data_IF_531554031522
#
_entry.id   IF_531554031522
#
_cell.length_a   1.000
_cell.length_b   1.000
_cell.length_c   1.000
_cell.angle_alpha   90.00
_cell.angle_beta   90.00
_cell.angle_gamma   90.00
#
_symmetry.space_group_name_H-M   'P 1'
#
loop_
_entity.id
_entity.type
_entity.pdbx_description
1 polymer ?
#
# COMPACT_ATOMS: atom_id res chain seq x y z
N UNK A 1 -28.21 12.08 -3.53
CA UNK A 1 -28.73 11.55 -4.75
C UNK A 1 -27.75 10.33 -5.39
N UNK A 2 -28.27 9.00 -5.11
CA UNK A 2 -27.94 7.91 -5.85
C UNK A 2 -27.75 8.16 -7.32
N UNK A 3 -27.53 8.28 -8.52
CA UNK A 3 -27.30 8.11 -9.57
C UNK A 3 -27.72 7.16 -10.30
N UNK A 4 -29.02 6.40 -10.56
CA UNK A 4 -29.53 5.97 -11.96
C UNK A 4 -29.01 7.00 -12.70
N UNK A 5 -28.70 6.26 -13.90
CA UNK A 5 -28.62 7.18 -15.41
C UNK A 5 -27.04 7.94 -15.50
N UNK A 6 -26.59 7.12 -16.10
CA UNK A 6 -25.16 6.56 -17.32
C UNK A 6 -25.46 5.72 -17.80
N UNK A 7 -26.42 5.40 -19.06
CA UNK A 7 -26.34 3.90 -19.51
C UNK A 7 -26.97 4.98 -21.47
N UNK A 8 -25.85 5.04 -21.88
CA UNK A 8 -25.48 5.35 -23.64
C UNK A 8 -24.10 5.71 -23.85
N UNK A 9 -22.84 5.03 -23.77
CA UNK A 9 -21.46 4.85 -24.58
C UNK A 9 -20.78 3.76 -24.07
N UNK A 10 -21.17 2.77 -24.39
CA UNK A 10 -20.47 1.15 -24.48
C UNK A 10 -19.44 1.27 -23.44
N UNK A 11 -19.81 0.36 -21.94
CA UNK A 11 -19.02 -0.64 -20.98
C UNK A 11 -17.22 -0.22 -19.91
N UNK A 12 -17.44 -0.76 -19.15
CA UNK A 12 -18.35 -1.38 -18.09
C UNK A 12 -18.01 -0.77 -17.19
N UNK A 13 -19.19 0.14 -16.74
CA UNK A 13 -19.85 0.50 -15.16
C UNK A 13 -20.53 -0.33 -14.68
N UNK A 14 -19.78 -1.11 -13.55
CA UNK A 14 -20.66 -2.41 -13.14
C UNK A 14 -22.02 -1.80 -11.92
N UNK A 15 -22.81 -2.77 -12.18
CA UNK A 15 -24.25 -2.17 -11.47
C UNK A 15 -24.66 -3.46 -10.91
N UNK A 16 -24.67 -3.90 -9.67
CA UNK A 16 -24.88 -5.48 -9.01
C UNK A 16 -24.59 -6.65 -9.75
N UNK A 17 -23.24 -6.45 -9.43
CA UNK A 17 -22.56 -8.07 -9.17
C UNK A 17 -22.34 -8.84 -10.53
N UNK A 18 -22.78 -8.46 -11.70
CA UNK A 18 -22.46 -8.93 -13.00
C UNK A 18 -21.52 -8.29 -13.81
N UNK A 19 -19.94 -8.92 -14.22
CA UNK A 19 -19.22 -8.14 -14.94
C UNK A 19 -19.13 -9.43 -16.35
N UNK A 20 -19.52 -8.43 -17.03
CA UNK A 20 -19.61 -9.04 -18.62
C UNK A 20 -18.73 -8.02 -19.36
N UNK A 21 -17.55 -8.62 -19.58
CA UNK A 21 -15.87 -8.19 -20.44
C UNK A 21 -15.55 -8.58 -21.07
N UNK A 22 -15.89 -8.46 -22.78
CA UNK A 22 -15.66 -9.29 -23.93
C UNK A 22 -14.08 -8.88 -24.87
N UNK A 23 -13.41 -8.63 -24.00
CA UNK A 23 -11.76 -8.32 -24.24
C UNK A 23 -11.06 -9.21 -23.62
N UNK A 24 -9.96 -9.77 -24.51
CA UNK A 24 -8.72 -10.94 -23.77
C UNK A 24 -7.90 -10.72 -22.69
N UNK A 25 -7.75 -10.62 -21.42
CA UNK A 25 -6.80 -10.58 -20.54
C UNK A 25 -6.08 -10.49 -20.95
N UNK A 26 -4.27 -9.41 -20.79
CA UNK A 26 -4.52 -8.20 -20.04
C UNK A 26 -4.99 -7.17 -20.85
N UNK A 27 -5.97 -6.97 -21.75
CA UNK A 27 -5.95 -5.66 -22.66
C UNK A 27 -7.06 -4.59 -21.39
N UNK A 28 -6.49 -3.64 -21.74
CA UNK A 28 -7.17 -2.17 -21.37
C UNK A 28 -8.09 -1.61 -22.12
N UNK A 29 -9.47 -1.04 -21.92
CA UNK A 29 -10.00 -0.09 -22.50
C UNK A 29 -9.57 0.93 -23.23
N UNK A 30 -9.31 1.64 -24.61
CA UNK A 30 -8.75 2.62 -24.94
C UNK A 30 -9.25 3.77 -24.89
N UNK A 31 -10.87 3.58 -24.81
CA UNK A 31 -11.47 4.35 -25.02
C UNK A 31 -11.70 5.68 -23.87
N UNK A 32 -11.50 7.10 -24.69
CA UNK A 32 -11.12 8.36 -23.71
C UNK A 32 -12.35 8.22 -23.36
N UNK A 33 -11.63 8.87 -22.30
CA UNK A 33 -12.51 8.96 -20.45
C UNK A 33 -12.70 10.62 -20.70
N UNK A 34 -13.51 10.97 -20.25
CA UNK A 34 -14.32 12.72 -19.92
C UNK A 34 -14.80 12.59 -18.86
N UNK A 35 -14.45 13.35 -17.72
CA UNK A 35 -15.55 13.75 -16.44
C UNK A 35 -15.30 15.10 -16.49
N UNK A 36 -15.80 15.83 -17.12
CA UNK A 36 -15.51 17.47 -17.14
C UNK A 36 -17.13 17.69 -16.49
N UNK A 37 -18.43 16.56 -17.23
CA UNK A 37 -19.74 16.60 -16.66
C UNK A 37 -19.87 16.57 -15.30
N UNK A 38 -18.99 15.92 -14.82
CA UNK A 38 -18.68 15.39 -13.63
C UNK A 38 -18.06 16.43 -12.21
N UNK A 39 -17.99 17.34 -12.36
CA UNK A 39 -17.34 18.37 -11.58
C UNK A 39 -17.36 17.99 -9.90
N UNK A 40 -18.31 17.45 -9.65
CA UNK A 40 -18.92 17.33 -8.05
C UNK A 40 -19.25 15.87 -7.75
N UNK A 41 -18.16 15.32 -8.13
CA UNK A 41 -17.90 13.93 -7.55
C UNK A 41 -17.24 14.00 -6.64
N UNK A 42 -17.65 12.61 -6.00
CA UNK A 42 -16.58 12.02 -4.48
C UNK A 42 -15.98 10.94 -3.80
N UNK A 43 -16.88 10.38 -5.12
CA UNK A 43 -16.16 8.77 -5.29
C UNK A 43 -16.00 8.90 -6.91
N UNK A 44 -14.91 7.90 -7.35
CA UNK A 44 -15.17 7.49 -8.56
C UNK A 44 -14.39 6.35 -8.44
N UNK A 45 -14.33 5.62 -9.14
CA UNK A 45 -14.19 3.88 -10.04
C UNK A 45 -13.99 3.31 -11.45
N UNK A 46 -12.63 3.27 -11.67
CA UNK A 46 -11.93 3.44 -12.68
C UNK A 46 -11.66 1.52 -12.83
N UNK A 47 -11.90 1.03 -13.59
CA UNK A 47 -11.50 -0.81 -13.85
C UNK A 47 -11.41 -0.94 -15.46
N UNK A 48 -10.45 -1.95 -15.37
CA UNK A 48 -10.03 -1.58 -16.94
C UNK A 48 -10.08 -0.45 -17.95
N UNK A 49 -9.96 0.54 -17.71
CA UNK A 49 -9.83 1.81 -17.96
C UNK A 49 -8.44 2.26 -18.54
N UNK A 50 -7.87 2.15 -19.95
CA UNK A 50 -6.43 2.74 -20.54
C UNK A 50 -6.18 3.77 -20.28
N UNK A 51 -5.69 4.47 -18.58
CA UNK A 51 -5.36 5.69 -18.53
C UNK A 51 -4.13 5.70 -18.39
N UNK A 52 -2.89 4.80 -19.29
CA UNK A 52 -1.78 5.04 -19.81
C UNK A 52 -1.24 5.31 -20.67
N UNK A 53 -1.91 5.53 -22.12
CA UNK A 53 -2.24 5.85 -23.57
C UNK A 53 -3.39 6.95 -23.68
N UNK A 54 -4.10 6.89 -22.84
CA UNK A 54 -5.78 8.32 -22.87
C UNK A 54 -5.36 8.97 -21.90
N UNK A 55 -5.43 10.20 -21.69
CA UNK A 55 -5.47 10.59 -20.49
C UNK A 55 -6.60 11.41 -19.80
N UNK A 56 -7.12 10.80 -19.06
CA UNK A 56 -8.95 11.25 -18.51
C UNK A 56 -9.30 12.82 -18.62
N UNK A 57 -9.76 13.31 -19.76
CA UNK A 57 -9.87 14.33 -19.34
C UNK A 57 -10.92 14.97 -18.38
N UNK A 58 -11.00 16.34 -17.20
CA UNK A 58 -11.01 16.39 -15.95
C UNK A 58 -10.85 15.62 -14.73
N UNK A 59 -9.98 14.73 -15.57
CA UNK A 59 -9.56 13.80 -13.63
C UNK A 59 -9.06 14.81 -12.77
N UNK A 60 -8.14 15.63 -13.09
CA UNK A 60 -7.30 16.40 -11.88
C UNK A 60 -8.20 17.60 -11.40
N UNK A 61 -9.30 17.94 -12.77
CA UNK A 61 -10.25 19.14 -11.95
C UNK A 61 -11.14 18.87 -10.68
N UNK A 62 -11.30 17.18 -10.72
CA UNK A 62 -11.98 16.30 -9.42
C UNK A 62 -10.97 16.83 -8.36
N UNK A 63 -9.85 17.42 -8.31
CA UNK A 63 -9.07 17.32 -6.76
C UNK A 63 -9.91 18.50 -5.77
N UNK A 64 -10.66 19.00 -5.91
CA UNK A 64 -11.64 19.93 -4.73
C UNK A 64 -12.72 19.33 -4.66
N UNK A 65 -13.11 18.08 -5.04
CA UNK A 65 -14.49 17.31 -4.82
C UNK A 65 -14.23 15.76 -4.30
N UNK A 66 -12.89 15.36 -5.28
CA UNK A 66 -12.89 13.62 -4.58
C UNK A 66 -12.12 13.69 -3.44
N UNK A 67 -13.25 12.28 -2.83
CA UNK A 67 -12.97 12.14 -1.31
C UNK A 67 -12.26 11.00 -1.83
N UNK A 68 -12.53 10.04 -2.46
CA UNK A 68 -12.14 8.73 -3.38
C UNK A 68 -12.32 7.93 -4.32
N UNK A 69 -10.87 7.27 -4.36
CA UNK A 69 -10.85 6.97 -5.88
C UNK A 69 -10.30 5.22 -5.48
N UNK A 70 -10.60 4.37 -6.84
CA UNK A 70 -10.28 3.19 -7.44
C UNK A 70 -9.94 3.35 -8.27
N UNK A 71 -8.73 3.05 -8.96
CA UNK A 71 -8.10 2.84 -10.17
C UNK A 71 -7.65 1.27 -10.21
N UNK A 72 -7.99 0.07 -11.11
CA UNK A 72 -7.70 -1.20 -10.92
C UNK A 72 -7.50 -1.40 -12.55
N UNK A 73 -6.41 -2.13 -12.42
CA UNK A 73 -6.44 -2.77 -14.01
C UNK A 73 -6.37 -1.26 -15.23
N UNK A 74 -5.47 -0.46 -14.45
CA UNK A 74 -6.36 1.23 -15.44
C UNK A 74 -5.07 1.67 -15.80
N UNK A 75 -4.23 1.80 -15.02
CA UNK A 75 -2.54 2.32 -15.25
C UNK A 75 -1.53 1.22 -15.04
N UNK A 76 -0.23 2.14 -15.45
CA UNK A 76 0.52 2.07 -15.90
C UNK A 76 1.74 2.49 -14.44
N UNK A 77 1.12 3.87 -14.27
CA UNK A 77 1.76 4.72 -13.56
C UNK A 77 0.91 5.43 -12.40
N UNK A 78 1.07 6.08 -11.05
CA UNK A 78 0.19 6.69 -10.40
C UNK A 78 0.21 7.98 -10.42
N UNK A 79 1.23 8.44 -10.96
CA UNK A 79 1.27 9.62 -12.01
C UNK A 79 -0.09 10.03 -12.82
N UNK A 80 -0.40 9.30 -13.50
CA UNK A 80 -1.63 9.08 -14.84
C UNK A 80 -2.56 9.73 -13.75
N UNK A 81 -3.20 9.62 -12.81
CA UNK A 81 -4.06 9.45 -11.55
C UNK A 81 -3.98 11.02 -11.28
N UNK A 82 -3.04 11.53 -10.57
CA UNK A 82 -2.76 12.43 -9.60
C UNK A 82 -2.12 13.17 -9.81
N UNK A 83 -1.65 13.29 -11.19
CA UNK A 83 -0.75 14.81 -11.92
C UNK A 83 -0.75 15.06 -13.28
N UNK A 84 -0.51 15.88 -13.67
CA UNK A 84 -0.56 16.32 -15.47
C UNK A 84 0.97 15.01 -15.78
N UNK A 85 0.93 14.72 -16.95
CA UNK A 85 2.11 13.91 -17.13
C UNK A 85 3.19 14.78 -17.43
N UNK A 86 3.06 16.25 -18.13
CA UNK A 86 4.03 17.21 -18.35
C UNK A 86 4.70 17.73 -17.48
N UNK A 87 4.09 17.98 -16.40
CA UNK A 87 4.68 19.13 -15.46
C UNK A 87 5.38 18.52 -14.28
N UNK A 88 6.31 19.25 -13.65
CA UNK A 88 6.92 18.83 -12.61
C UNK A 88 5.95 18.59 -11.27
N UNK A 89 6.43 18.15 -10.38
CA UNK A 89 5.73 17.58 -9.31
C UNK A 89 5.58 18.62 -8.02
N UNK A 90 6.73 19.58 -8.07
CA UNK A 90 6.84 20.36 -7.24
C UNK A 90 6.14 21.92 -7.74
N UNK A 91 5.06 22.35 -6.80
CA UNK A 91 4.31 23.25 -7.42
C UNK A 91 3.03 22.71 -7.49
N UNK A 92 2.79 21.09 -8.57
CA UNK A 92 1.74 20.87 -8.73
C UNK A 92 0.05 21.07 -7.77
N UNK A 93 -1.03 21.19 -8.16
CA UNK A 93 -1.83 20.95 -7.24
C UNK A 93 -2.31 19.71 -6.81
N UNK A 94 -2.84 20.24 -5.06
CA UNK A 94 -3.00 19.12 -4.10
C UNK A 94 -4.02 18.45 -4.14
N UNK A 95 -4.41 17.46 -4.01
CA UNK A 95 -5.31 16.38 -3.57
C UNK A 95 -6.60 16.29 -2.37
N UNK A 96 -6.73 17.65 -1.98
CA UNK A 96 -6.73 18.06 -0.02
C UNK A 96 -7.65 17.24 0.04
N UNK A 97 -9.10 16.76 -0.44
CA UNK A 97 -9.93 15.85 0.47
C UNK A 97 -9.48 14.68 -0.11
N UNK A 98 -9.13 13.63 -0.63
CA UNK A 98 -8.57 12.46 -1.44
C UNK A 98 -8.02 11.59 0.04
N UNK A 99 -9.38 11.07 0.76
CA UNK A 99 -8.73 10.04 2.12
C UNK A 99 -8.64 8.64 1.63
N UNK A 100 -8.78 8.40 0.62
CA UNK A 100 -9.43 6.98 0.12
C UNK A 100 -8.41 7.11 -1.04
N UNK A 101 -7.55 5.69 -1.47
CA UNK A 101 -7.10 5.77 -2.94
C UNK A 101 -6.79 3.82 -2.50
N UNK A 102 -7.09 3.71 -3.58
CA UNK A 102 -7.28 2.09 -4.62
C UNK A 102 -6.61 2.27 -5.93
N UNK A 103 -4.92 1.58 -5.54
CA UNK A 103 -4.36 1.65 -7.28
C UNK A 103 -3.95 0.04 -7.44
N UNK A 104 -4.73 -0.90 -6.68
CA UNK A 104 -4.38 -2.07 -7.00
C UNK A 104 -4.63 -2.91 -8.13
N UNK A 105 -3.83 -4.06 -8.59
CA UNK A 105 -3.80 -4.90 -9.67
C UNK A 105 -3.32 -3.85 -10.77
N UNK A 106 -2.98 -3.54 -11.03
CA UNK A 106 -2.22 -2.41 -11.74
C UNK A 106 -0.54 -2.57 -12.66
N UNK A 107 0.01 -3.61 -11.83
CA UNK A 107 1.36 -4.13 -12.30
C UNK A 107 2.50 -2.84 -12.09
N UNK A 108 2.36 -1.97 -10.76
CA UNK A 108 2.86 -0.72 -11.11
C UNK A 108 4.31 -1.52 -10.47
N UNK A 109 5.44 -0.30 -11.02
CA UNK A 109 7.00 -0.90 -10.11
C UNK A 109 7.21 -0.36 -9.80
N UNK A 110 7.09 1.36 -9.75
CA UNK A 110 7.52 2.18 -8.60
C UNK A 110 6.38 3.09 -8.23
N UNK A 111 6.70 3.39 -6.99
CA UNK A 111 6.17 4.57 -6.09
C UNK A 111 6.20 5.64 -6.69
N UNK A 112 5.73 6.65 -8.14
CA UNK A 112 6.78 7.73 -8.46
C UNK A 112 6.19 9.11 -7.68
N UNK A 113 6.68 10.40 -7.86
CA UNK A 113 6.67 11.40 -6.93
C UNK A 113 5.31 11.66 -7.01
N UNK A 114 4.20 11.53 -7.52
CA UNK A 114 2.92 12.02 -7.77
C UNK A 114 1.80 11.95 -6.40
N UNK A 115 2.87 10.85 -5.55
CA UNK A 115 1.76 10.31 -3.93
C UNK A 115 2.22 11.50 -2.69
N UNK A 116 3.24 12.19 -3.11
CA UNK A 116 3.66 14.10 -2.75
C UNK A 116 2.08 14.67 -2.84
N UNK A 117 1.57 14.65 -3.78
CA UNK A 117 -0.01 15.73 -4.04
C UNK A 117 -0.87 15.01 -3.12
N UNK A 118 -1.10 14.09 -2.51
CA UNK A 118 -1.97 13.73 -1.43
C UNK A 118 -1.55 13.75 0.14
N UNK A 119 -1.87 14.98 0.64
CA UNK A 119 -1.87 15.09 2.09
C UNK A 119 -2.66 14.84 2.63
N UNK A 120 -3.56 14.06 1.98
CA UNK A 120 -5.15 13.99 3.25
C UNK A 120 -5.01 12.89 3.43
N UNK A 121 -4.37 11.83 2.38
CA UNK A 121 -5.19 10.22 2.19
C UNK A 121 -5.05 9.43 3.84
N UNK A 122 -5.89 8.84 3.67
CA UNK A 122 -5.89 7.97 5.42
C UNK A 122 -5.87 6.48 4.88
N UNK A 123 -5.80 6.36 3.50
CA UNK A 123 -6.06 4.44 3.68
C UNK A 123 -5.45 4.61 2.24
N UNK A 124 -4.65 3.98 1.35
CA UNK A 124 -3.99 3.85 0.83
C UNK A 124 -3.67 2.00 0.16
N UNK A 125 -4.64 2.09 -0.84
CA UNK A 125 -4.24 0.01 -0.95
C UNK A 125 -3.20 0.30 -2.41
N UNK A 126 -2.26 -0.01 -2.46
CA UNK A 126 -1.05 -1.04 -3.33
C UNK A 126 -1.04 -2.32 -3.81
N UNK A 127 -1.89 -2.76 -3.19
CA UNK A 127 -1.73 -4.27 -3.07
C UNK A 127 -1.78 -5.02 -4.86
N UNK A 128 -1.46 -6.55 -5.03
CA UNK A 128 -1.24 -7.01 -6.81
C UNK A 128 -0.32 -5.90 -7.49
N UNK A 129 0.66 -5.26 -6.97
CA UNK A 129 1.32 -4.34 -7.99
C UNK A 129 3.02 -5.07 -7.85
N UNK A 130 3.94 -4.97 -8.94
CA UNK A 130 4.68 -5.16 -9.16
C UNK A 130 6.22 -4.16 -7.97
N UNK A 131 5.77 -3.48 -6.97
CA UNK A 131 6.49 -2.64 -6.28
C UNK A 131 8.07 -3.52 -5.41
N UNK A 132 8.61 -3.24 -5.56
CA UNK A 132 10.53 -3.87 -5.47
C UNK A 132 10.87 -3.07 -4.14
N UNK A 133 10.53 -1.98 -4.14
CA UNK A 133 11.10 -0.49 -2.92
C UNK A 133 9.82 -0.30 -2.90
N UNK A 134 9.47 0.01 -1.59
CA UNK A 134 8.33 1.43 -1.03
C UNK A 134 9.08 2.69 -0.66
N UNK A 135 8.50 3.97 -1.52
CA UNK A 135 9.21 5.10 -1.68
C UNK A 135 8.08 6.54 -1.79
N UNK A 136 8.57 7.33 -1.49
CA UNK A 136 7.60 8.88 -1.91
C UNK A 136 6.40 8.92 -1.00
N UNK A 137 6.80 8.02 0.62
CA UNK A 137 5.51 8.42 1.00
C UNK A 137 5.91 9.18 2.58
N UNK A 138 6.96 10.04 2.95
CA UNK A 138 7.51 10.96 3.67
C UNK A 138 6.22 12.09 4.01
N UNK A 139 5.68 12.68 2.66
CA UNK A 139 4.73 13.24 3.19
C UNK A 139 3.09 13.27 3.05
N UNK A 140 2.98 11.72 3.39
CA UNK A 140 2.07 11.46 3.57
C UNK A 140 1.31 10.94 4.53
N UNK A 141 1.88 12.48 5.77
CA UNK A 141 1.64 12.16 7.54
C UNK A 141 0.42 11.74 7.88
N UNK A 142 -0.87 11.65 7.25
CA UNK A 142 -1.73 11.20 7.89
C UNK A 142 -2.74 9.65 7.11
N UNK A 143 -1.53 9.27 6.38
CA UNK A 143 -2.05 7.42 6.55
C UNK A 143 -1.94 6.71 7.05
N UNK A 144 -3.09 6.15 7.59
CA UNK A 144 -3.70 5.16 8.84
C UNK A 144 -3.46 3.51 8.38
N UNK A 145 -3.59 3.45 7.04
CA UNK A 145 -3.67 2.28 6.38
C UNK A 145 -3.05 2.30 5.06
N UNK A 146 -2.02 1.08 4.68
CA UNK A 146 -1.50 1.05 3.32
C UNK A 146 -1.31 -0.80 3.49
N UNK A 147 -1.61 -0.79 2.24
CA UNK A 147 -1.72 -2.12 1.94
C UNK A 147 -0.64 -2.46 0.80
N UNK A 148 0.16 -3.35 1.01
CA UNK A 148 1.11 -3.28 -0.20
C UNK A 148 1.25 -4.93 -0.01
N UNK A 149 -0.02 -5.59 -0.09
CA UNK A 149 -0.01 -7.45 0.00
C UNK A 149 0.20 -7.72 -1.35
N UNK A 150 1.16 -8.95 -2.22
CA UNK A 150 1.14 -9.28 -3.36
C UNK A 150 2.55 -8.15 -4.32
N UNK A 151 3.09 -7.61 -3.43
CA UNK A 151 3.92 -6.85 -4.46
C UNK A 151 5.58 -7.63 -4.33
N UNK A 152 6.49 -7.05 -4.70
CA UNK A 152 7.79 -7.82 -4.70
C UNK A 152 8.74 -7.27 -3.88
N UNK A 153 8.39 -6.76 -2.83
CA UNK A 153 8.92 -6.24 -1.55
C UNK A 153 10.16 -7.31 -1.32
N UNK A 154 11.51 -6.96 -1.35
CA UNK A 154 12.72 -7.67 -1.06
C UNK A 154 13.17 -7.29 0.99
N UNK A 155 12.72 -6.14 1.09
CA UNK A 155 13.45 -5.66 1.92
C UNK A 155 12.63 -4.62 2.82
N UNK A 156 12.38 -4.80 3.80
CA UNK A 156 11.22 -3.64 4.89
C UNK A 156 12.20 -2.27 5.14
N UNK A 157 13.25 -2.06 5.13
CA UNK A 157 14.17 -1.13 5.21
C UNK A 157 13.41 0.25 4.89
N UNK A 158 12.88 -0.06 3.59
CA UNK A 158 12.05 1.05 2.63
C UNK A 158 10.68 1.33 3.52
N UNK A 159 10.30 0.94 4.67
CA UNK A 159 9.32 1.25 5.51
C UNK A 159 10.14 2.30 6.97
N UNK A 160 11.67 2.43 6.59
CA UNK A 160 12.04 3.58 7.59
C UNK A 160 11.74 4.88 7.23
N UNK A 161 10.95 4.82 5.99
CA UNK A 161 10.50 6.44 5.83
C UNK A 161 9.05 6.89 5.86
N UNK A 162 8.21 6.03 6.80
CA UNK A 162 6.90 5.69 7.89
C UNK A 162 6.94 6.07 9.33
N UNK A 163 7.38 6.92 9.68
CA UNK A 163 7.18 7.13 10.74
C UNK A 163 5.98 6.20 11.79
N UNK A 164 4.61 6.20 11.23
CA UNK A 164 3.67 5.61 11.65
C UNK A 164 3.73 3.93 11.59
N UNK A 165 4.49 3.48 10.55
CA UNK A 165 4.38 1.94 10.41
C UNK A 165 5.36 0.91 11.39
N UNK A 166 6.73 1.80 11.39
CA UNK A 166 7.34 1.59 12.66
C UNK A 166 7.04 1.76 14.17
N UNK A 167 6.37 2.55 14.25
CA UNK A 167 4.82 2.97 15.62
C UNK A 167 4.42 1.73 15.84
N UNK A 168 3.17 1.66 14.47
CA UNK A 168 2.29 0.24 14.87
C UNK A 168 2.84 -1.06 15.25
N UNK A 169 4.65 -1.46 14.03
CA UNK A 169 5.39 -2.31 14.63
C UNK A 169 5.34 -2.79 16.02
N UNK A 170 6.42 -1.48 16.61
CA UNK A 170 6.54 -1.54 17.73
C UNK A 170 5.48 -1.76 18.96
N UNK A 171 3.97 -0.83 18.74
CA UNK A 171 3.29 -1.55 19.72
C UNK A 171 2.03 -2.50 19.71
N UNK A 172 2.61 -3.27 18.12
CA UNK A 172 1.76 -4.53 18.14
C UNK A 172 3.19 -5.47 19.27
N UNK A 173 4.27 -5.23 18.77
CA UNK A 173 5.27 -6.46 19.75
C UNK A 173 5.12 -5.62 21.12
N UNK A 174 5.09 -4.42 21.55
CA UNK A 174 5.17 -4.40 23.35
C UNK A 174 3.90 -5.00 23.65
N UNK A 175 2.45 -4.80 22.76
CA UNK A 175 1.54 -5.38 23.47
C UNK A 175 1.75 -6.71 23.21
N UNK A 176 2.08 -7.83 22.41
CA UNK A 176 2.62 -9.17 22.41
C UNK A 176 3.82 -9.09 23.95
N UNK A 177 4.59 -8.95 24.20
CA UNK A 177 5.25 -9.01 25.26
C UNK A 177 4.72 -8.64 26.61
N UNK A 178 4.06 -7.65 26.25
CA UNK A 178 2.84 -7.49 27.53
C UNK A 178 1.87 -8.73 28.16
N UNK A 179 1.05 -9.29 27.30
CA UNK A 179 0.39 -10.34 27.41
C UNK A 179 1.62 -11.54 27.32
N UNK A 180 2.55 -11.51 26.74
CA UNK A 180 3.28 -13.08 27.55
C UNK A 180 3.82 -13.02 28.98
N UNK A 181 4.14 -11.82 29.38
CA UNK A 181 4.97 -11.35 30.39
C UNK A 181 3.47 -11.39 31.77
N UNK A 182 1.94 -11.51 31.04
CA UNK A 182 0.66 -11.29 32.16
C UNK A 182 0.89 -12.76 32.00
N UNK A 183 0.96 -13.85 30.92
CA UNK A 183 0.67 -15.67 31.55
C UNK A 183 2.07 -16.44 31.64
N UNK A 184 2.90 -15.41 32.27
CA UNK A 184 4.55 -15.79 32.50
C UNK A 184 4.93 -16.84 31.22
N UNK A 185 5.02 -16.80 30.01
CA UNK A 185 5.62 -17.22 29.19
C UNK A 185 7.05 -16.83 29.09
N UNK A 186 8.03 -17.81 29.43
CA UNK A 186 9.07 -18.05 29.64
C UNK A 186 9.85 -17.36 28.78
N UNK A 187 9.90 -17.85 27.25
CA UNK A 187 10.63 -18.02 25.80
C UNK A 187 9.22 -16.93 24.94
N UNK A 188 10.24 -15.90 24.10
CA UNK A 188 9.28 -15.76 23.11
C UNK A 188 10.54 -15.61 21.69
N UNK A 189 10.20 -16.61 20.86
CA UNK A 189 11.51 -16.90 19.83
C UNK A 189 10.44 -16.63 18.21
N UNK A 190 11.33 -16.10 17.53
CA UNK A 190 10.71 -15.79 15.85
C UNK A 190 12.40 -15.95 14.89
N UNK A 191 11.85 -16.30 13.71
CA UNK A 191 12.68 -16.59 12.58
C UNK A 191 13.23 -15.27 11.84
N UNK A 192 14.01 -15.05 11.50
CA UNK A 192 14.32 -14.14 10.55
C UNK A 192 15.18 -14.50 9.76
N UNK A 193 15.22 -13.89 8.05
CA UNK A 193 16.24 -14.45 7.45
C UNK A 193 17.57 -13.57 7.38
N UNK A 194 18.68 -14.52 7.51
CA UNK A 194 19.89 -14.47 7.90
C UNK A 194 20.61 -12.73 7.22
N UNK A 195 19.92 -12.47 6.01
CA UNK A 195 20.41 -10.70 5.15
C UNK A 195 19.23 -9.88 5.12
N UNK A 196 18.57 -9.77 6.61
CA UNK A 196 17.23 -8.93 7.24
C UNK A 196 17.86 -8.30 8.23
N UNK A 197 18.71 -7.60 8.14
CA UNK A 197 19.33 -6.55 9.00
C UNK A 197 18.66 -6.22 10.26
N UNK A 198 17.82 -5.44 9.11
CA UNK A 198 16.68 -4.36 9.64
C UNK A 198 15.65 -5.13 10.81
N UNK A 199 15.39 -6.25 10.51
CA UNK A 199 14.61 -6.83 11.00
C UNK A 199 15.12 -7.32 12.69
N UNK A 200 16.41 -7.83 12.30
CA UNK A 200 17.09 -8.60 13.55
C UNK A 200 17.57 -6.79 14.24
N UNK A 201 17.96 -6.22 13.55
CA UNK A 201 18.16 -4.68 14.25
C UNK A 201 16.77 -4.30 15.12
N UNK A 202 16.23 -4.31 14.81
CA UNK A 202 14.55 -4.28 15.33
C UNK A 202 14.63 -4.86 16.57
N UNK A 203 14.43 -6.15 16.50
CA UNK A 203 14.24 -7.20 17.57
C UNK A 203 14.93 -7.05 18.49
N UNK A 204 16.30 -6.83 18.05
CA UNK A 204 17.40 -6.72 19.27
C UNK A 204 17.33 -5.36 19.86
N UNK A 205 16.79 -4.17 19.68
CA UNK A 205 16.53 -3.24 20.05
C UNK A 205 15.25 -3.94 21.73
N UNK A 206 14.36 -4.68 21.33
CA UNK A 206 13.25 -5.18 22.11
C UNK A 206 14.18 -6.37 22.96
N UNK A 207 15.41 -6.27 22.52
CA UNK A 207 15.92 -7.27 23.94
C UNK A 207 15.82 -8.77 23.24
N UNK A 208 15.65 -8.94 22.02
CA UNK A 208 15.82 -10.65 21.32
C UNK A 208 17.38 -10.59 21.64
N UNK A 209 17.59 -11.65 21.12
CA UNK A 209 19.13 -12.27 21.00
C UNK A 209 19.37 -13.22 19.85
N UNK A 210 20.29 -13.54 19.19
CA UNK A 210 20.39 -14.64 17.83
C UNK A 210 20.59 -15.75 18.95
N UNK A 211 20.03 -16.72 18.99
CA UNK A 211 20.38 -18.02 19.54
C UNK A 211 20.64 -19.35 18.89
N UNK A 212 20.02 -19.48 17.39
CA UNK A 212 20.33 -20.26 16.60
C UNK A 212 20.39 -19.85 15.22
N UNK A 213 21.03 -20.71 14.16
CA UNK A 213 20.80 -20.62 12.99
C UNK A 213 20.14 -21.67 11.91
N UNK A 214 19.26 -21.44 11.42
CA UNK A 214 18.82 -22.80 11.03
C UNK A 214 19.34 -22.82 9.28
N UNK A 215 19.72 -23.65 8.49
CA UNK A 215 20.02 -23.61 7.30
C UNK A 215 18.81 -24.55 6.19
N UNK A 216 19.06 -23.64 5.43
CA UNK A 216 17.83 -24.23 4.04
C UNK A 216 16.64 -23.81 4.77
N UNK A 217 16.43 -23.04 5.79
CA UNK A 217 14.66 -22.76 5.77
C UNK A 217 13.64 -21.88 5.38
N UNK A 218 14.50 -21.15 4.56
CA UNK A 218 13.66 -20.63 3.10
C UNK A 218 13.29 -21.47 2.37
N UNK A 219 12.85 -21.97 1.57
CA UNK A 219 12.82 -22.86 0.27
C UNK A 219 12.46 -22.03 -1.39
N UNK A 220 11.98 -21.05 -0.89
CA UNK A 220 11.93 -20.01 -2.47
C UNK A 220 12.69 -18.39 -2.66
N UNK A 221 13.60 -18.34 -1.53
CA UNK A 221 14.15 -16.67 -1.78
C UNK A 221 15.65 -17.06 -0.54
N UNK A 222 16.67 -16.38 -1.44
CA UNK A 222 18.15 -16.28 -1.14
C UNK A 222 18.22 -15.45 -0.13
N UNK A 223 19.39 -15.38 0.62
CA UNK A 223 19.48 -16.53 1.23
C UNK A 223 18.43 -17.02 2.16
N UNK A 224 18.91 -18.49 1.71
CA UNK A 224 17.75 -19.78 2.28
C UNK A 224 17.92 -19.64 3.88
N UNK A 225 18.77 -19.44 4.92
CA UNK A 225 19.08 -19.61 6.28
C UNK A 225 18.55 -18.17 6.68
N UNK A 226 17.94 -18.78 8.01
CA UNK A 226 17.22 -18.60 8.46
C UNK A 226 17.90 -18.32 10.21
N UNK A 227 17.92 -16.85 11.01
CA UNK A 227 18.47 -17.09 12.01
C UNK A 227 16.95 -17.37 13.22
N UNK A 228 16.98 -17.60 14.37
CA UNK A 228 15.96 -17.63 15.32
C UNK A 228 16.66 -16.49 16.47
N UNK A 229 15.38 -16.06 16.63
CA UNK A 229 16.12 -14.72 17.97
C UNK A 229 14.55 -14.93 19.01
N UNK A 230 15.24 -15.58 20.04
CA UNK A 230 14.52 -15.15 21.18
C UNK A 230 14.79 -14.26 22.27
N UNK A 231 13.81 -14.10 23.44
CA UNK A 231 13.77 -13.70 24.31
C UNK A 231 13.39 -14.33 25.82
N UNK A 232 13.81 -14.46 26.70
CA UNK A 232 13.62 -14.51 27.98
C UNK A 232 12.91 -13.52 28.78
N UNK A 233 11.97 -13.93 29.41
CA UNK A 233 11.75 -13.12 30.25
C UNK A 233 12.21 -14.10 31.71
N UNK A 234 12.07 -12.91 32.43
CA UNK A 234 12.63 -13.09 34.14
C UNK A 234 11.05 -13.33 34.92
N UNK A 235 11.39 -14.43 35.55
CA UNK A 235 10.13 -14.46 36.76
C UNK A 235 10.19 -13.67 37.41
N UNK A 236 9.06 -12.77 38.06
CA UNK A 236 9.26 -12.00 38.76
C UNK A 236 8.88 -12.51 40.00
N UNK A 237 9.83 -12.33 40.42
CA UNK A 237 10.06 -13.34 42.23
C UNK A 237 8.57 -12.03 42.83
N UNK A 238 7.79 -13.06 43.12
CA UNK A 238 6.23 -12.40 43.54
C UNK A 238 7.24 -12.32 45.69
N UNK A 239 7.07 -11.65 45.79
CA UNK A 239 7.77 -11.01 47.19
C UNK A 239 6.77 -11.21 47.69
N UNK A 240 6.20 -12.11 48.53
CA UNK A 240 5.35 -12.24 49.79
C UNK A 240 5.17 -11.14 51.06
#
# INVERSE_FOLDING_TARGET
MRLKKLNTALFPVRYNDKVVSALPPPARDPTPLSLLPFGRLKVLELRGCDLSTSATKGLLELRHTLEKIVCHNSTDALRHVFASRIAEIKGSPQWNRLSFVSCACNGLLLMDESLHLLPAFEMLDLSQNKFAKVDNLRKCVKLKHLDLGFNQLRSISSFSEIDGLLWASTRLLNHVLHLCSKQNILEIYLHVQTNNEDAINFYKKFGFEITETIKNYYTNIDPLDCFVLAKFTTLSQAKK
#
